data_IF_042484321606
#
_entry.id   IF_042484321606
#
_cell.length_a   1.000
_cell.length_b   1.000
_cell.length_c   1.000
_cell.angle_alpha   90.00
_cell.angle_beta   90.00
_cell.angle_gamma   90.00
#
_symmetry.space_group_name_H-M   'P 1'
#
loop_
_entity.id
_entity.type
_entity.pdbx_description
1 polymer ?
#
# COMPACT_ATOMS: atom_id res chain seq x y z
N UNK A 1 13.95 11.89 -1.03
CA UNK A 1 13.45 13.04 -1.12
C UNK A 1 13.46 13.59 -2.48
N UNK A 2 14.83 13.66 -2.56
CA UNK A 2 15.23 14.43 -4.21
C UNK A 2 14.00 13.81 -5.70
N UNK A 3 14.39 12.62 -5.47
CA UNK A 3 13.20 11.54 -6.38
C UNK A 3 12.36 12.09 -7.26
N UNK A 4 11.59 12.87 -5.75
CA UNK A 4 10.18 13.10 -6.35
C UNK A 4 9.77 14.19 -6.87
N UNK A 5 11.06 15.22 -6.81
CA UNK A 5 10.80 16.86 -7.55
C UNK A 5 10.66 16.43 -8.69
N UNK A 6 11.02 15.23 -9.43
CA UNK A 6 10.48 15.37 -11.35
C UNK A 6 9.01 14.99 -11.47
N UNK A 7 8.43 14.60 -10.48
CA UNK A 7 7.05 14.49 -10.52
C UNK A 7 6.31 15.50 -10.33
N UNK A 8 6.35 16.62 -9.26
CA UNK A 8 5.94 17.90 -9.29
C UNK A 8 6.26 18.89 -10.24
N UNK A 9 7.34 18.67 -10.65
CA UNK A 9 7.41 19.62 -11.63
C UNK A 9 6.96 19.18 -12.55
N UNK A 10 6.75 17.93 -13.15
CA UNK A 10 5.88 17.58 -14.60
C UNK A 10 4.66 17.74 -14.03
N UNK A 11 3.86 17.72 -13.09
CA UNK A 11 2.59 17.52 -12.96
C UNK A 11 1.89 19.34 -12.72
N UNK A 12 3.24 20.16 -12.63
CA UNK A 12 2.83 21.70 -12.45
C UNK A 12 2.99 21.87 -13.76
N UNK A 13 4.01 21.52 -14.53
CA UNK A 13 4.63 22.14 -16.39
C UNK A 13 3.23 21.58 -17.57
N UNK A 14 2.68 21.01 -17.23
CA UNK A 14 1.86 20.54 -18.19
C UNK A 14 2.44 19.19 -19.17
N UNK A 15 3.82 18.80 -19.21
CA UNK A 15 4.44 18.26 -19.92
C UNK A 15 4.00 17.15 -19.61
N UNK A 16 3.23 16.24 -21.19
CA UNK A 16 3.02 14.93 -21.39
C UNK A 16 4.20 14.08 -21.80
N UNK A 17 4.23 13.31 -21.20
CA UNK A 17 5.70 12.32 -21.04
C UNK A 17 5.04 10.66 -22.11
N UNK A 18 5.27 10.21 -22.53
CA UNK A 18 5.36 8.35 -22.52
C UNK A 18 4.55 8.07 -21.52
N UNK A 19 3.87 7.35 -21.99
CA UNK A 19 2.81 6.55 -20.85
C UNK A 19 4.02 5.67 -19.52
N UNK A 20 4.64 5.06 -20.02
CA UNK A 20 5.96 4.07 -19.23
C UNK A 20 6.98 5.26 -18.47
N UNK A 21 7.61 6.43 -19.17
CA UNK A 21 7.68 6.97 -17.94
C UNK A 21 7.70 7.88 -17.22
N UNK A 22 6.23 8.24 -17.86
CA UNK A 22 5.31 8.88 -16.50
C UNK A 22 5.09 8.00 -15.65
N UNK A 23 4.65 6.88 -15.53
CA UNK A 23 4.49 5.90 -14.53
C UNK A 23 5.76 6.01 -13.84
N UNK A 24 6.90 5.92 -14.41
CA UNK A 24 8.28 5.53 -13.09
C UNK A 24 8.22 6.93 -12.48
N UNK A 25 8.09 8.06 -13.65
CA UNK A 25 8.48 9.39 -12.24
C UNK A 25 7.42 9.66 -11.62
N UNK A 26 6.13 9.31 -11.58
CA UNK A 26 5.08 9.08 -10.59
C UNK A 26 5.11 8.46 -9.74
N UNK A 27 5.65 7.46 -9.96
CA UNK A 27 6.13 6.17 -9.08
C UNK A 27 7.27 6.57 -8.32
N UNK A 28 7.84 7.09 -8.80
CA UNK A 28 9.78 7.43 -7.92
C UNK A 28 8.58 8.92 -7.50
N UNK A 29 7.97 9.78 -7.60
CA UNK A 29 7.20 10.67 -6.54
C UNK A 29 6.55 9.73 -5.37
N UNK A 30 5.95 9.14 -5.52
CA UNK A 30 5.24 8.50 -4.50
C UNK A 30 5.44 7.82 -4.07
N UNK A 31 6.73 7.07 -3.90
CA UNK A 31 7.62 6.12 -3.50
C UNK A 31 8.35 7.81 -2.18
N UNK A 32 8.72 8.55 -3.24
CA UNK A 32 9.71 9.63 -2.67
C UNK A 32 8.45 10.22 -1.51
N UNK A 33 7.49 10.68 -1.53
CA UNK A 33 6.36 10.79 -0.52
C UNK A 33 6.67 10.15 0.93
N UNK A 34 5.87 8.86 0.41
CA UNK A 34 6.17 7.63 1.02
C UNK A 34 7.62 7.92 2.68
N UNK A 35 8.10 7.65 1.79
CA UNK A 35 9.73 8.21 2.46
C UNK A 35 9.22 9.65 3.30
N UNK A 36 9.38 10.69 2.85
CA UNK A 36 8.90 11.96 3.75
C UNK A 36 8.26 12.38 4.89
N UNK A 37 7.21 11.35 4.28
CA UNK A 37 5.78 10.85 5.52
C UNK A 37 6.57 10.10 6.64
N UNK A 38 7.31 8.91 6.34
CA UNK A 38 7.80 7.86 7.32
C UNK A 38 8.70 8.78 8.08
N UNK A 39 9.72 9.63 7.58
CA UNK A 39 10.43 11.01 8.36
C UNK A 39 9.67 12.04 9.04
N UNK A 40 8.32 12.37 8.82
CA UNK A 40 8.19 13.04 9.48
C UNK A 40 7.27 12.14 10.50
N UNK A 41 6.85 11.94 10.50
CA UNK A 41 6.10 10.25 11.59
C UNK A 41 7.18 10.10 12.49
N UNK A 42 8.08 9.62 12.05
CA UNK A 42 9.44 9.43 13.01
C UNK A 42 9.88 10.39 14.00
N UNK A 43 9.67 12.16 13.02
CA UNK A 43 10.54 12.84 14.09
C UNK A 43 9.04 13.69 14.86
N UNK A 44 7.36 12.99 14.78
CA UNK A 44 6.87 13.41 15.80
C UNK A 44 6.04 12.38 16.81
N UNK A 45 7.27 11.59 16.66
CA UNK A 45 7.14 10.28 17.44
C UNK A 45 7.82 10.97 19.08
N UNK A 46 8.59 12.03 18.77
CA UNK A 46 8.81 13.03 19.91
C UNK A 46 8.22 13.39 20.65
N UNK A 47 6.86 13.65 20.40
CA UNK A 47 5.84 14.43 20.61
C UNK A 47 4.46 13.73 21.57
N UNK A 48 4.45 12.37 20.46
CA UNK A 48 3.53 12.06 20.94
C UNK A 48 3.27 10.49 21.55
N UNK A 49 2.57 9.45 22.23
CA UNK A 49 2.59 8.40 22.85
C UNK A 49 3.10 7.40 21.35
N UNK A 50 4.13 6.48 22.45
CA UNK A 50 4.46 5.75 21.28
C UNK A 50 3.32 4.49 20.61
N UNK A 51 3.28 4.10 21.15
CA UNK A 51 1.42 3.15 20.43
C UNK A 51 1.04 4.40 19.68
N UNK A 52 0.75 4.99 19.94
CA UNK A 52 0.35 6.45 18.72
C UNK A 52 1.04 6.46 17.30
N UNK A 53 2.71 6.41 17.91
CA UNK A 53 3.47 6.79 16.67
C UNK A 53 3.83 6.09 15.96
N UNK A 54 3.73 4.20 16.66
CA UNK A 54 4.05 3.05 15.61
C UNK A 54 2.22 2.77 15.04
N UNK A 55 1.32 3.19 15.59
CA UNK A 55 0.12 3.01 14.57
C UNK A 55 0.23 3.80 13.55
N UNK A 56 0.51 4.93 13.55
CA UNK A 56 0.79 6.15 12.19
C UNK A 56 1.67 5.70 11.49
N UNK A 57 2.70 5.38 11.90
CA UNK A 57 4.01 5.01 11.20
C UNK A 57 3.57 4.14 10.33
N UNK A 58 2.35 2.80 10.46
CA UNK A 58 2.21 1.40 9.98
C UNK A 58 0.90 1.88 9.14
N UNK A 59 0.02 2.79 9.03
CA UNK A 59 -0.67 3.62 8.25
C UNK A 59 -0.21 4.40 7.24
N UNK A 60 1.01 4.56 7.76
CA UNK A 60 1.90 5.65 6.54
C UNK A 60 2.40 4.31 5.51
N UNK A 61 2.90 3.44 6.38
CA UNK A 61 3.83 2.78 5.44
C UNK A 61 2.70 2.19 4.29
N UNK A 62 1.64 1.87 4.44
CA UNK A 62 0.89 1.55 2.99
C UNK A 62 0.13 2.55 2.80
N UNK A 63 0.13 3.97 3.42
CA UNK A 63 -0.65 4.89 2.47
C UNK A 63 -0.29 5.16 1.08
N UNK A 64 0.89 4.87 -0.16
CA UNK A 64 1.19 4.82 -0.98
C UNK A 64 -0.14 3.63 -2.11
N UNK A 65 -0.47 2.24 -1.22
CA UNK A 65 -1.32 1.54 -1.49
C UNK A 65 -3.04 2.59 -1.27
N UNK A 66 -3.37 3.05 -0.42
CA UNK A 66 -4.69 3.54 -0.37
C UNK A 66 -4.99 4.84 -1.35
N UNK A 67 -3.92 5.54 -1.26
CA UNK A 67 -4.06 6.77 -2.56
C UNK A 67 -3.99 5.91 -3.54
N UNK A 68 -3.82 4.95 -4.15
CA UNK A 68 -4.05 4.62 -5.44
C UNK A 68 -5.58 4.02 -5.68
N UNK A 69 -5.38 3.21 -4.39
CA UNK A 69 -6.39 2.98 -4.78
C UNK A 69 -8.41 3.50 -4.21
N UNK A 70 -8.06 4.58 -3.62
CA UNK A 70 -9.13 5.90 -3.98
C UNK A 70 -9.04 6.33 -5.02
N UNK A 71 -8.14 6.13 -5.97
CA UNK A 71 -8.39 6.78 -6.90
C UNK A 71 -8.75 5.75 -8.12
N UNK A 72 -8.69 4.75 -7.68
CA UNK A 72 -9.62 3.50 -8.84
C UNK A 72 -10.32 3.32 -8.38
N UNK A 73 -10.99 3.59 -6.86
CA UNK A 73 -12.52 3.11 -6.34
C UNK A 73 -13.06 4.51 -7.16
N UNK A 74 -12.59 5.68 -7.02
CA UNK A 74 -13.35 7.09 -7.69
C UNK A 74 -13.59 7.14 -9.20
N UNK A 75 -12.69 5.92 -9.59
CA UNK A 75 -13.17 5.66 -11.22
C UNK A 75 -14.18 4.45 -11.45
N UNK A 76 -14.09 3.68 -10.65
CA UNK A 76 -15.26 2.78 -10.61
C UNK A 76 -16.47 3.06 -10.15
N UNK A 77 -16.68 3.93 -9.71
CA UNK A 77 -17.63 4.53 -9.08
C UNK A 77 -18.11 5.68 -10.09
N UNK A 78 -17.59 6.33 -10.96
CA UNK A 78 -17.74 6.93 -11.65
C UNK A 78 -18.15 6.33 -13.03
N UNK A 79 -18.27 5.34 -13.57
CA UNK A 79 -18.18 3.68 -14.28
C UNK A 79 -19.57 3.57 -14.09
N UNK A 80 -20.25 3.44 -13.06
CA UNK A 80 -21.17 2.43 -12.60
C UNK A 80 -22.50 3.04 -13.27
N UNK A 81 -23.24 2.31 -13.43
CA UNK A 81 -24.83 2.73 -14.56
C UNK A 81 -25.54 1.72 -13.60
N UNK A 82 -26.68 2.67 -13.11
CA UNK A 82 -27.91 1.73 -12.53
C UNK A 82 -28.86 0.91 -13.41
N UNK A 83 -28.79 1.78 -14.64
CA UNK A 83 -29.18 1.21 -15.56
C UNK A 83 -29.45 -0.17 -16.43
N UNK A 84 -27.80 -0.37 -16.51
CA UNK A 84 -27.35 -1.45 -16.73
C UNK A 84 -26.08 -2.10 -15.79
N UNK A 85 -26.74 -2.44 -15.00
CA UNK A 85 -25.25 -3.32 -13.80
C UNK A 85 -24.54 -4.32 -14.72
N UNK A 86 -23.20 -3.60 -15.06
CA UNK A 86 -22.48 -4.23 -16.36
C UNK A 86 -20.72 -4.15 -14.89
N UNK A 87 -20.22 -5.39 -14.50
CA UNK A 87 -18.82 -4.71 -14.52
C UNK A 87 -17.96 -4.27 -15.34
N UNK A 88 -17.17 -3.09 -15.12
CA UNK A 88 -16.59 -2.39 -15.97
C UNK A 88 -15.28 -2.45 -15.91
N UNK A 89 -14.43 -2.48 -16.99
CA UNK A 89 -12.55 -2.43 -16.95
C UNK A 89 -12.45 -1.58 -15.48
N UNK A 90 -13.06 -0.13 -14.90
CA UNK A 90 -12.66 0.29 -13.84
C UNK A 90 -12.85 -0.36 -13.00
N UNK A 91 -14.19 -1.41 -12.49
CA UNK A 91 -14.18 -1.62 -11.32
C UNK A 91 -13.19 -2.77 -11.21
N UNK A 92 -13.23 -3.63 -12.04
CA UNK A 92 -12.07 -5.00 -12.37
C UNK A 92 -10.56 -4.77 -12.25
N UNK A 93 -10.28 -2.94 -11.97
CA UNK A 93 -9.07 -2.48 -11.82
C UNK A 93 -9.05 -2.66 -9.98
N UNK A 94 -10.01 -2.41 -9.48
CA UNK A 94 -10.06 -2.17 -8.49
C UNK A 94 -10.16 -3.59 -7.43
N UNK A 95 -10.71 -4.12 -8.16
CA UNK A 95 -10.50 -5.95 -7.46
C UNK A 95 -9.13 -6.44 -7.91
N UNK A 96 -8.82 -6.18 -8.88
CA UNK A 96 -7.15 -6.74 -9.53
C UNK A 96 -6.33 -6.10 -8.41
N UNK A 97 -6.16 -4.84 -8.05
CA UNK A 97 -5.20 -3.91 -6.90
C UNK A 97 -5.61 -4.78 -5.76
N UNK A 98 -6.63 -4.63 -4.99
CA UNK A 98 -6.91 -4.93 -3.56
C UNK A 98 -6.18 -6.42 -3.62
N UNK A 99 -7.03 -7.15 -4.52
CA UNK A 99 -6.36 -8.87 -4.70
C UNK A 99 -4.87 -9.01 -4.57
N UNK A 100 -4.33 -8.21 -5.36
CA UNK A 100 -2.42 -8.25 -6.23
C UNK A 100 -2.39 -7.62 -4.86
N UNK A 101 -2.55 -6.50 -4.51
CA UNK A 101 -1.60 -6.18 -2.97
C UNK A 101 -1.37 -6.87 -2.04
N UNK A 102 -2.58 -7.93 -1.55
CA UNK A 102 -2.73 -8.79 -0.65
C UNK A 102 -1.50 -10.20 -1.20
N UNK A 103 -2.00 -10.44 -2.17
CA UNK A 103 -1.18 -11.69 -2.57
C UNK A 103 0.58 -11.11 -2.61
N UNK A 104 1.15 -10.43 -2.80
CA UNK A 104 2.20 -9.56 -3.22
C UNK A 104 2.43 -9.23 -1.61
N UNK A 105 1.96 -9.31 -0.62
CA UNK A 105 2.80 -8.68 0.77
C UNK A 105 2.83 -10.30 1.30
N UNK A 106 1.63 -11.01 1.23
CA UNK A 106 2.12 -12.88 2.15
C UNK A 106 3.14 -13.24 1.18
N UNK A 107 3.15 -12.66 -0.24
CA UNK A 107 3.43 -13.80 -1.45
C UNK A 107 5.08 -13.85 -0.83
N UNK A 108 5.36 -12.55 -1.62
CA UNK A 108 6.43 -11.94 -1.69
C UNK A 108 7.15 -10.94 -0.58
N UNK A 109 6.43 -9.99 0.36
CA UNK A 109 6.67 -9.50 1.23
C UNK A 109 7.37 -9.90 2.30
N UNK A 110 6.17 -11.22 3.15
CA UNK A 110 6.60 -11.93 3.87
C UNK A 110 7.63 -12.65 3.68
N UNK A 111 7.69 -13.45 2.80
CA UNK A 111 8.10 -14.54 2.38
C UNK A 111 10.17 -14.03 2.36
N UNK A 112 9.93 -12.85 1.97
CA UNK A 112 11.27 -11.83 1.83
C UNK A 112 11.76 -11.64 2.92
N UNK A 113 11.00 -11.16 3.95
CA UNK A 113 11.33 -10.51 5.64
C UNK A 113 11.86 -12.25 6.09
N UNK A 114 11.11 -13.18 6.10
CA UNK A 114 11.27 -14.61 6.80
C UNK A 114 12.98 -14.95 6.45
N UNK A 115 12.71 -14.94 4.57
CA UNK A 115 14.10 -15.36 4.23
C UNK A 115 15.46 -14.64 4.71
N UNK A 116 15.00 -13.57 4.70
CA UNK A 116 16.58 -12.62 5.15
C UNK A 116 16.72 -12.65 6.75
N UNK A 117 15.44 -12.68 6.90
CA UNK A 117 16.24 -13.21 8.58
C UNK A 117 16.32 -14.24 8.99
N UNK A 118 16.36 -15.23 8.36
CA UNK A 118 16.88 -16.72 8.49
C UNK A 118 17.98 -16.86 8.22
N UNK A 119 18.42 -16.41 6.59
CA UNK A 119 19.45 -15.88 6.30
C UNK A 119 20.78 -15.60 7.20
N UNK A 120 20.40 -14.52 7.74
CA UNK A 120 21.18 -13.69 8.96
C UNK A 120 21.39 -14.18 10.39
N UNK A 121 20.32 -15.17 10.83
CA UNK A 121 20.21 -15.76 12.22
C UNK A 121 20.19 -17.05 12.46
N UNK A 122 19.76 -18.07 10.64
CA UNK A 122 20.22 -19.20 11.04
C UNK A 122 19.36 -19.94 11.87
N UNK A 123 18.30 -19.07 12.25
CA UNK A 123 17.20 -19.88 13.53
C UNK A 123 16.01 -20.19 13.11
N UNK A 124 14.63 -20.50 13.48
CA UNK A 124 13.64 -20.38 13.00
C UNK A 124 13.03 -19.69 13.32
N UNK A 125 12.16 -18.70 12.54
CA UNK A 125 10.95 -17.28 13.25
C UNK A 125 9.83 -17.77 14.46
N UNK A 126 10.28 -17.95 15.67
CA UNK A 126 9.23 -18.43 16.39
C UNK A 126 8.69 -16.95 16.69
N UNK A 127 7.27 -16.92 16.27
CA UNK A 127 5.94 -15.72 16.19
C UNK A 127 5.16 -16.25 17.26
N UNK A 128 4.92 -17.31 18.21
CA UNK A 128 4.36 -18.06 19.24
C UNK A 128 3.60 -16.74 20.06
N UNK A 129 2.52 -15.95 20.42
CA UNK A 129 1.84 -15.26 21.17
C UNK A 129 2.58 -14.03 20.95
N UNK A 130 2.99 -13.54 19.57
CA UNK A 130 2.81 -12.54 19.24
C UNK A 130 1.69 -11.92 18.09
N UNK A 131 0.79 -13.32 17.93
CA UNK A 131 0.18 -13.22 16.82
C UNK A 131 -1.34 -13.69 17.06
N UNK A 132 -1.78 -13.02 18.55
CA UNK A 132 -3.23 -13.91 19.00
C UNK A 132 -4.01 -13.15 18.72
N UNK A 133 -4.43 -11.64 18.01
CA UNK A 133 -5.53 -11.40 17.40
C UNK A 133 -5.28 -11.30 16.35
N UNK A 134 -4.53 -11.21 15.44
CA UNK A 134 -4.40 -11.03 14.08
C UNK A 134 -4.98 -12.06 13.34
N UNK A 135 -4.51 -13.55 14.17
CA UNK A 135 -4.92 -14.68 13.43
C UNK A 135 -6.03 -15.08 13.57
N UNK A 136 -6.95 -14.74 14.06
CA UNK A 136 -8.84 -14.72 14.60
C UNK A 136 -9.34 -13.78 13.34
N UNK A 137 -8.94 -12.42 13.32
CA UNK A 137 -9.15 -11.48 12.46
C UNK A 137 -9.36 -11.90 11.40
N UNK A 138 -7.89 -12.27 11.00
CA UNK A 138 -7.86 -12.80 9.22
C UNK A 138 -8.38 -14.29 9.03
N UNK A 139 -8.58 -15.02 10.14
CA UNK A 139 -9.67 -16.47 9.95
C UNK A 139 -11.12 -16.03 9.84
N UNK A 140 -11.54 -14.60 10.58
CA UNK A 140 -12.62 -14.02 10.09
C UNK A 140 -13.05 -13.75 9.18
N UNK A 141 -12.16 -12.60 8.51
CA UNK A 141 -11.98 -11.63 7.56
C UNK A 141 -12.15 -12.85 6.24
N UNK A 142 -11.27 -13.42 6.51
CA UNK A 142 -11.33 -14.95 5.03
C UNK A 142 -12.40 -15.75 5.05
N UNK A 143 -12.94 -16.03 6.17
CA UNK A 143 -14.56 -16.74 6.26
C UNK A 143 -15.71 -16.15 5.63
N UNK A 144 -15.60 -14.61 6.03
CA UNK A 144 -16.30 -13.73 4.83
C UNK A 144 -16.34 -13.55 3.97
N UNK A 145 -15.45 -13.76 3.03
CA UNK A 145 -15.33 -13.57 1.90
C UNK A 145 -15.33 -15.30 0.97
N UNK A 146 -15.89 -15.91 1.48
CA UNK A 146 -16.16 -17.25 1.08
C UNK A 146 -17.87 -17.71 1.19
N UNK A 147 -18.24 -16.07 1.70
CA UNK A 147 -20.16 -16.20 1.42
C UNK A 147 -20.27 -15.25 0.45
#
# INVERSE_FOLDING_TARGET
>A
MAAGFPAVILRFSGIHLPAPLAALLFGLGIVGGAFLLSWAAEVAQLDVSASLAIAVLALIAILPEYAIEAVLASQAGASFNPEAPVITDAMARVAANVTGANRLLIGLGWSAVILIYWLKRKQPLDMRGFITLELPMLAIATLLTLV
#
